data_IF_853895494909
#
_entry.id   IF_853895494909
#
_cell.length_a   1.000
_cell.length_b   1.000
_cell.length_c   1.000
_cell.angle_alpha   90.00
_cell.angle_beta   90.00
_cell.angle_gamma   90.00
#
_symmetry.space_group_name_H-M   'P 1'
#
loop_
_entity.id
_entity.type
_entity.pdbx_description
1 polymer ?
#
# COMPACT_ATOMS: atom_id res chain seq x y z
N UNK A 1 11.32 34.41 -8.23
CA UNK A 1 11.48 33.52 -7.46
C UNK A 1 10.97 33.13 -6.19
N UNK A 2 10.60 31.57 -6.04
CA UNK A 2 9.14 31.39 -5.54
C UNK A 2 10.02 30.95 -3.89
N UNK A 3 9.06 31.75 -2.90
CA UNK A 3 9.91 31.80 -1.80
C UNK A 3 9.64 29.83 -1.33
N UNK A 4 10.44 29.53 -0.21
CA UNK A 4 10.75 28.45 0.32
C UNK A 4 9.68 28.50 1.60
N UNK A 5 8.48 28.61 1.32
CA UNK A 5 7.01 28.55 2.20
C UNK A 5 6.58 26.96 2.31
N UNK A 6 6.78 26.56 3.27
CA UNK A 6 6.15 25.49 3.27
C UNK A 6 5.02 24.96 2.37
N UNK A 7 4.90 23.56 1.61
CA UNK A 7 3.44 23.62 1.38
C UNK A 7 2.56 23.07 1.76
N UNK A 8 1.73 23.74 2.40
CA UNK A 8 0.65 23.08 3.20
C UNK A 8 -0.25 21.76 2.15
N UNK A 9 -0.03 21.18 2.75
CA UNK A 9 -0.35 19.42 2.18
C UNK A 9 -1.67 19.31 1.50
N UNK A 10 -2.98 20.74 2.28
CA UNK A 10 -3.78 20.87 2.34
C UNK A 10 -4.63 21.12 0.99
N UNK A 11 -3.60 21.23 0.14
CA UNK A 11 -4.05 21.81 -1.34
C UNK A 11 -3.46 20.93 -2.32
N UNK A 12 -3.43 20.04 -1.83
CA UNK A 12 -3.13 18.40 -2.95
C UNK A 12 -4.74 18.24 -3.31
N UNK A 13 -5.09 17.52 -4.68
CA UNK A 13 -5.96 16.92 -5.03
C UNK A 13 -5.91 15.61 -4.42
N UNK A 14 -7.31 15.14 -4.01
CA UNK A 14 -7.45 13.52 -3.01
C UNK A 14 -6.85 13.04 -4.12
N UNK A 15 -7.72 12.52 -5.04
CA UNK A 15 -7.34 12.05 -6.37
C UNK A 15 -5.98 11.49 -6.64
N UNK A 16 -5.05 12.79 -6.63
CA UNK A 16 -3.44 12.47 -7.11
C UNK A 16 -2.85 11.85 -5.82
N UNK A 17 -3.10 12.07 -4.70
CA UNK A 17 -2.27 11.22 -3.27
C UNK A 17 -3.49 10.23 -3.35
N UNK A 18 -4.55 9.92 -3.73
CA UNK A 18 -4.73 8.41 -3.51
C UNK A 18 -4.77 7.57 -4.81
N UNK A 19 -3.91 8.23 -5.88
CA UNK A 19 -3.22 7.24 -6.52
C UNK A 19 -1.88 6.99 -6.00
N UNK A 20 -1.12 7.78 -5.34
CA UNK A 20 0.28 7.50 -4.76
C UNK A 20 -0.14 6.68 -3.77
N UNK A 21 -0.99 6.59 -2.53
CA UNK A 21 -1.41 5.80 -1.89
C UNK A 21 -2.14 4.11 -2.28
N UNK A 22 -2.32 4.13 -3.22
CA UNK A 22 -2.66 2.92 -4.44
C UNK A 22 -1.25 2.15 -4.65
N UNK A 23 0.03 3.09 -5.33
CA UNK A 23 1.07 2.43 -5.55
C UNK A 23 1.59 2.01 -4.59
N UNK A 24 2.12 3.02 -3.40
CA UNK A 24 2.81 2.90 -2.50
C UNK A 24 2.27 2.03 -1.70
N UNK A 25 1.13 1.35 -1.21
CA UNK A 25 0.69 0.30 -0.36
C UNK A 25 1.23 -0.93 -1.19
N UNK A 26 1.00 -1.47 -2.44
CA UNK A 26 1.08 -2.47 -2.76
C UNK A 26 2.57 -2.58 -3.30
N UNK A 27 3.24 -1.46 -3.64
CA UNK A 27 5.10 -1.17 -3.20
C UNK A 27 5.46 -1.97 -2.13
N UNK A 28 4.47 -1.77 -1.04
CA UNK A 28 5.13 -1.77 0.24
C UNK A 28 6.25 -0.63 0.52
N UNK A 29 6.39 0.29 0.16
CA UNK A 29 7.37 1.59 -0.15
C UNK A 29 8.04 2.10 1.19
N UNK A 30 8.81 1.79 1.77
CA UNK A 30 9.72 1.86 2.73
C UNK A 30 10.01 3.44 2.85
N UNK A 31 10.22 4.24 2.09
CA UNK A 31 10.82 5.63 1.77
C UNK A 31 10.09 6.70 1.06
N UNK A 32 8.73 6.92 1.26
CA UNK A 32 7.80 7.53 0.95
C UNK A 32 7.34 8.79 1.37
N UNK A 33 8.25 9.72 1.22
CA UNK A 33 8.27 10.96 1.58
C UNK A 33 7.59 12.17 0.59
N UNK A 34 7.82 13.65 0.74
CA UNK A 34 7.50 14.29 0.01
C UNK A 34 8.62 14.93 -0.70
N UNK A 35 9.64 14.64 -0.68
CA UNK A 35 10.63 15.01 -0.87
C UNK A 35 10.73 13.77 -2.35
N UNK A 36 10.37 12.63 -2.29
CA UNK A 36 10.22 11.45 -3.30
C UNK A 36 8.71 12.12 -4.03
N UNK A 37 8.04 13.32 -3.97
CA UNK A 37 6.47 13.56 -5.01
C UNK A 37 6.91 15.21 -5.38
N UNK A 38 7.16 14.69 -7.14
CA UNK A 38 7.19 15.77 -7.62
C UNK A 38 6.18 16.52 -7.99
N UNK A 39 5.62 17.69 -7.79
CA UNK A 39 4.22 18.85 -8.48
C UNK A 39 4.72 19.29 -9.56
N UNK A 40 3.53 19.21 -10.48
CA UNK A 40 3.80 19.55 -11.25
C UNK A 40 2.05 20.57 -11.69
N UNK A 41 2.13 21.05 -12.72
CA UNK A 41 0.69 21.75 -13.41
C UNK A 41 0.44 21.02 -14.65
N UNK A 42 -1.15 20.53 -15.00
CA UNK A 42 -1.18 20.49 -16.24
C UNK A 42 -0.93 21.66 -17.14
N UNK A 43 -0.69 21.43 -18.15
CA UNK A 43 -0.72 22.31 -18.97
C UNK A 43 -1.68 22.96 -19.48
N UNK A 44 -3.25 22.17 -19.59
CA UNK A 44 -3.99 22.16 -20.57
C UNK A 44 -5.34 23.24 -18.91
N UNK A 45 -5.05 23.08 -17.71
CA UNK A 45 -6.30 23.79 -17.14
C UNK A 45 -5.56 24.05 -15.91
N UNK A 46 -4.27 23.46 -15.56
CA UNK A 46 -3.25 24.37 -14.39
C UNK A 46 -3.63 23.61 -13.09
N UNK A 47 -3.90 21.87 -13.36
CA UNK A 47 -4.64 21.01 -12.22
C UNK A 47 -2.91 20.69 -11.93
N UNK A 48 -2.73 20.61 -9.86
CA UNK A 48 -1.48 19.74 -9.88
C UNK A 48 -2.11 18.73 -9.75
N UNK A 49 -0.92 18.19 -10.66
CA UNK A 49 -0.29 16.97 -10.46
C UNK A 49 0.83 16.11 -9.83
N UNK A 50 0.39 15.27 -8.81
CA UNK A 50 1.60 14.42 -8.39
C UNK A 50 2.20 13.43 -8.85
N UNK A 51 3.41 13.53 -8.62
CA UNK A 51 4.34 12.26 -9.84
C UNK A 51 5.56 11.33 -8.63
N UNK A 52 4.67 10.31 -8.20
CA UNK A 52 5.88 9.60 -7.39
C UNK A 52 7.36 9.17 -7.96
N UNK A 53 8.05 10.30 -7.28
CA UNK A 53 9.69 9.02 -7.89
C UNK A 53 10.24 8.38 -7.06
N UNK A 54 11.41 8.40 -7.67
CA UNK A 54 12.49 7.83 -6.36
C UNK A 54 12.04 5.88 -5.95
N UNK A 55 12.13 4.64 -6.45
CA UNK A 55 11.27 3.81 -5.89
C UNK A 55 12.40 2.63 -5.47
N UNK A 56 13.63 3.31 -5.17
CA UNK A 56 14.60 2.44 -5.13
C UNK A 56 14.32 1.13 -3.36
N UNK A 57 13.17 2.27 -2.45
CA UNK A 57 13.09 1.52 -1.23
C UNK A 57 11.50 0.77 -1.16
N UNK A 58 11.08 0.20 -2.69
CA UNK A 58 10.10 -1.03 -3.00
C UNK A 58 10.62 -2.26 -2.69
N UNK A 59 9.72 -3.50 -2.58
CA UNK A 59 9.70 -4.37 -2.48
C UNK A 59 10.44 -5.24 -1.40
N UNK A 60 10.50 -4.91 -0.08
CA UNK A 60 10.96 -4.86 0.93
C UNK A 60 10.58 -6.65 1.19
N UNK A 61 11.15 -7.23 1.91
CA UNK A 61 11.27 -8.94 2.01
C UNK A 61 10.07 -8.93 3.57
N UNK A 62 10.21 -7.93 4.83
CA UNK A 62 8.81 -7.90 5.31
C UNK A 62 8.29 -6.66 5.61
N UNK A 63 7.44 -6.38 6.65
CA UNK A 63 6.62 -5.12 6.72
C UNK A 63 7.24 -3.70 7.51
N UNK A 64 8.74 -4.26 8.07
CA UNK A 64 8.76 -3.76 9.22
C UNK A 64 9.08 -2.14 8.98
N UNK A 65 9.56 -1.84 7.73
CA UNK A 65 10.03 -0.62 7.19
C UNK A 65 9.56 0.52 6.46
N UNK A 66 8.30 -0.37 6.52
CA UNK A 66 6.85 0.70 5.33
C UNK A 66 6.96 2.38 6.38
N UNK A 67 7.13 2.90 5.20
CA UNK A 67 6.54 4.47 5.84
C UNK A 67 6.03 4.90 4.71
N UNK A 68 5.02 6.03 4.66
CA UNK A 68 3.86 6.51 4.24
C UNK A 68 4.16 8.01 4.52
N UNK A 69 4.61 8.82 4.00
CA UNK A 69 4.30 10.82 5.05
C UNK A 69 3.09 11.17 4.27
N UNK A 70 2.40 10.67 3.19
CA UNK A 70 0.86 10.99 2.47
C UNK A 70 0.09 10.67 4.04
N UNK A 71 0.14 9.83 4.83
CA UNK A 71 -0.89 9.34 6.07
C UNK A 71 -0.90 10.77 6.76
N UNK A 72 -0.20 11.71 6.88
CA UNK A 72 -0.39 13.04 7.55
C UNK A 72 -1.69 13.74 6.76
N UNK A 73 -1.54 13.63 5.78
CA UNK A 73 -2.08 14.40 4.77
C UNK A 73 -3.91 14.21 4.76
N UNK A 74 -4.34 15.48 4.79
CA UNK A 74 -6.04 14.74 5.42
C UNK A 74 -6.42 14.15 4.14
N UNK A 75 -6.21 14.52 2.90
CA UNK A 75 -6.41 13.46 1.63
C UNK A 75 -6.51 11.89 1.66
N UNK A 76 -5.52 11.55 2.75
CA UNK A 76 -5.60 10.33 3.19
C UNK A 76 -6.43 9.63 3.97
N UNK A 77 -7.41 10.57 4.73
CA UNK A 77 -8.63 9.81 5.09
C UNK A 77 -9.81 9.99 4.83
N UNK A 78 -9.86 10.31 3.30
CA UNK A 78 -10.64 10.49 2.93
C UNK A 78 -11.06 9.09 2.11
N UNK A 79 -12.45 8.78 1.85
CA UNK A 79 -12.24 7.73 0.94
C UNK A 79 -12.29 7.53 0.02
N UNK A 80 -11.68 6.26 -1.13
CA UNK A 80 -11.48 6.24 -2.43
C UNK A 80 -12.21 6.95 -2.96
N UNK A 81 -12.28 7.10 -4.39
CA UNK A 81 -13.49 7.77 -5.17
C UNK A 81 -13.72 6.35 -6.24
N UNK A 82 -15.47 6.20 -6.58
CA UNK A 82 -15.54 5.28 -7.21
C UNK A 82 -14.62 4.61 -8.64
N UNK A 83 -14.14 5.47 -8.84
CA UNK A 83 -13.42 5.31 -9.77
C UNK A 83 -11.61 4.40 -9.46
N UNK A 84 -11.39 4.97 -8.12
CA UNK A 84 -10.38 4.32 -7.49
C UNK A 84 -10.57 3.22 -6.87
N UNK A 85 -11.90 2.79 -7.30
CA UNK A 85 -12.03 1.35 -5.86
C UNK A 85 -12.15 0.39 -7.27
N UNK A 86 -12.83 0.96 -8.25
CA UNK A 86 -12.98 0.28 -9.48
C UNK A 86 -11.65 -0.54 -10.20
N UNK A 87 -10.79 0.81 -10.17
CA UNK A 87 -9.16 0.44 -10.47
C UNK A 87 -8.91 -0.85 -9.93
N UNK A 88 -8.87 -0.34 -8.61
CA UNK A 88 -8.20 -1.52 -7.49
C UNK A 88 -8.71 -2.89 -7.23
N UNK A 89 -10.11 -2.69 -7.92
CA UNK A 89 -10.63 -4.25 -8.00
C UNK A 89 -9.91 -4.96 -8.95
N UNK A 90 -9.41 -4.23 -10.26
CA UNK A 90 -8.63 -5.24 -11.19
C UNK A 90 -7.49 -5.01 -11.33
N UNK A 91 -6.73 -5.04 -9.99
CA UNK A 91 -5.51 -5.31 -9.53
C UNK A 91 -4.95 -6.70 -9.19
N UNK A 92 -3.79 -7.00 -10.06
CA UNK A 92 -3.80 -8.58 -9.55
C UNK A 92 -2.30 -8.50 -9.66
N UNK A 93 -1.62 -9.43 -8.74
CA UNK A 93 -0.38 -9.24 -8.27
C UNK A 93 0.55 -10.07 -8.80
N UNK A 94 -0.04 -11.87 -9.76
CA UNK A 94 0.17 -12.49 -10.06
C UNK A 94 0.54 -12.38 -11.42
N UNK A 95 -0.37 -11.61 -11.93
CA UNK A 95 -0.11 -10.83 -13.76
C UNK A 95 0.79 -10.06 -13.47
N UNK A 96 1.33 -9.15 -12.20
CA UNK A 96 1.89 -8.18 -12.33
C UNK A 96 3.41 -8.87 -11.84
N UNK A 97 3.66 -9.66 -10.95
CA UNK A 97 5.10 -10.80 -10.70
C UNK A 97 5.26 -11.23 -12.04
N UNK A 98 4.27 -11.74 -13.18
CA UNK A 98 4.30 -12.48 -14.32
C UNK A 98 4.72 -11.03 -15.39
N UNK A 99 4.53 -10.03 -15.31
CA UNK A 99 4.74 -9.17 -17.00
C UNK A 99 6.20 -8.72 -15.95
N UNK A 100 6.85 -8.12 -14.54
CA UNK A 100 7.99 -8.26 -14.30
C UNK A 100 9.03 -9.15 -14.20
N UNK A 101 8.66 -10.49 -14.56
CA UNK A 101 9.40 -11.66 -14.74
C UNK A 101 10.12 -11.31 -16.64
N UNK A 102 8.75 -10.99 -17.57
CA UNK A 102 8.75 -10.71 -18.72
C UNK A 102 9.99 -9.71 -19.27
N UNK A 103 9.80 -8.23 -18.16
CA UNK A 103 10.61 -7.19 -18.18
C UNK A 103 12.08 -8.03 -17.88
N UNK A 104 12.25 -9.07 -17.22
CA UNK A 104 13.85 -9.23 -17.25
C UNK A 104 14.20 -9.29 -15.07
N UNK A 105 13.26 -8.90 -14.92
CA UNK A 105 13.73 -8.93 -13.35
C UNK A 105 12.37 -9.89 -12.49
N UNK A 106 12.98 -10.87 -11.94
CA UNK A 106 12.43 -12.17 -11.22
C UNK A 106 12.47 -11.27 -9.48
N UNK A 107 11.13 -11.23 -9.36
CA UNK A 107 10.96 -10.61 -7.78
C UNK A 107 11.38 -11.96 -6.73
N UNK A 108 12.56 -11.65 -6.01
CA UNK A 108 12.83 -12.40 -4.54
C UNK A 108 11.61 -13.39 -4.14
N UNK A 109 11.02 -14.29 -3.96
CA UNK A 109 10.06 -15.49 -3.07
C UNK A 109 9.82 -14.11 -1.78
N UNK A 110 10.56 -13.78 -0.93
CA UNK A 110 9.77 -13.23 -0.15
C UNK A 110 9.42 -11.82 -0.06
N UNK A 111 10.16 -11.06 -1.13
CA UNK A 111 9.60 -9.70 -1.31
C UNK A 111 8.12 -9.38 -2.45
N UNK A 112 7.98 -10.90 -3.35
CA UNK A 112 7.17 -10.98 -3.65
C UNK A 112 5.97 -11.50 -2.91
N UNK A 113 6.13 -12.22 -1.89
CA UNK A 113 5.13 -12.54 -0.74
C UNK A 113 4.42 -11.29 -0.48
N UNK A 114 5.19 -10.50 0.19
CA UNK A 114 5.01 -8.91 0.64
C UNK A 114 4.16 -8.49 0.07
N UNK A 115 4.61 -8.45 -1.80
CA UNK A 115 3.96 -7.60 -2.72
C UNK A 115 2.26 -8.16 -2.72
N UNK A 116 2.17 -9.32 -3.00
CA UNK A 116 0.84 -10.60 -2.96
C UNK A 116 -0.16 -9.44 -1.71
N UNK A 117 0.68 -10.00 -0.37
CA UNK A 117 -0.30 -9.49 0.99
C UNK A 117 -0.24 -8.26 1.10
N UNK A 118 0.65 -6.84 0.39
CA UNK A 118 0.17 -5.61 0.15
C UNK A 118 -0.92 -5.29 -0.80
N UNK A 119 -0.98 -5.99 -2.02
CA UNK A 119 -2.47 -5.87 -2.81
C UNK A 119 -3.64 -6.93 -2.27
N UNK A 120 -3.10 -7.65 -1.62
CA UNK A 120 -4.31 -8.30 -0.86
C UNK A 120 -5.00 -7.21 -0.10
N UNK A 121 -4.52 -7.07 1.04
CA UNK A 121 -4.71 -6.05 2.16
C UNK A 121 -5.59 -4.31 1.25
N UNK A 122 -4.72 -3.66 0.50
CA UNK A 122 -5.30 -3.08 -0.46
C UNK A 122 -7.13 -3.23 -1.25
N UNK A 123 -6.85 -4.34 -1.69
CA UNK A 123 -7.88 -4.83 -2.11
C UNK A 123 -9.47 -4.99 -1.20
N UNK A 124 -9.37 -5.80 -0.32
CA UNK A 124 -10.14 -6.30 0.59
C UNK A 124 -10.15 -5.29 1.63
N UNK A 125 -9.47 -4.33 2.17
CA UNK A 125 -9.42 -3.23 3.12
C UNK A 125 -10.35 -1.96 1.96
N UNK A 126 -10.09 -1.76 0.63
CA UNK A 126 -10.95 -0.68 -0.03
C UNK A 126 -12.45 -1.00 -0.45
N UNK A 127 -12.18 -2.56 -0.51
CA UNK A 127 -14.07 -3.33 -0.70
C UNK A 127 -14.84 -3.12 0.69
N UNK A 128 -14.09 -3.04 1.58
CA UNK A 128 -14.71 -2.60 2.99
C UNK A 128 -15.21 -1.12 3.09
N UNK A 129 -14.64 -0.36 2.18
CA UNK A 129 -15.06 1.02 2.65
C UNK A 129 -13.65 1.93 3.23
N UNK A 130 -12.74 1.28 3.63
CA UNK A 130 -11.25 1.78 4.25
C UNK A 130 -10.76 3.02 3.68
N UNK A 131 -10.44 3.64 4.28
CA UNK A 131 -9.72 4.95 3.54
C UNK A 131 -8.19 4.22 3.28
N UNK A 132 -7.45 5.23 2.84
CA UNK A 132 -6.03 5.13 2.67
C UNK A 132 -4.99 5.28 4.07
N UNK A 133 -5.88 5.84 5.03
CA UNK A 133 -5.33 6.15 6.22
C UNK A 133 -5.69 4.84 7.07
N UNK A 134 -6.82 4.15 7.08
CA UNK A 134 -7.16 2.89 8.03
C UNK A 134 -6.73 1.41 7.39
N UNK A 135 -5.83 1.66 5.86
CA UNK A 135 -5.58 0.32 5.14
C UNK A 135 -4.12 0.40 5.47
N UNK A 136 -3.14 1.99 5.50
CA UNK A 136 -2.04 1.99 6.16
C UNK A 136 -1.97 1.75 7.45
N UNK A 137 -3.17 1.88 8.53
CA UNK A 137 -2.76 1.78 9.49
C UNK A 137 -2.53 0.13 10.17
N UNK A 138 -2.87 -0.26 9.75
CA UNK A 138 -3.06 -2.02 9.32
C UNK A 138 -1.51 -2.87 8.81
N UNK A 139 -1.29 -2.38 8.17
CA UNK A 139 -0.02 -2.49 7.31
C UNK A 139 1.22 -1.70 8.25
N UNK A 140 1.33 -0.59 8.36
CA UNK A 140 2.86 -0.29 9.28
C UNK A 140 2.63 -0.12 10.78
N UNK A 141 3.83 -0.52 11.56
CA UNK A 141 4.13 -0.50 12.65
C UNK A 141 3.55 0.94 13.49
N UNK A 142 3.05 1.16 14.66
CA UNK A 142 2.92 2.11 15.33
C UNK A 142 3.91 2.89 15.84
N UNK A 143 4.60 2.07 16.20
CA UNK A 143 6.06 1.66 16.92
C UNK A 143 6.95 1.08 16.67
N UNK A 144 8.36 1.63 16.36
CA UNK A 144 9.25 -0.13 15.81
C UNK A 144 9.37 -0.73 16.55
N UNK A 145 9.17 -1.38 18.39
CA UNK A 145 8.90 -1.85 18.98
C UNK A 145 7.51 -3.04 18.92
N UNK A 146 6.67 -2.27 18.36
CA UNK A 146 5.58 -3.15 18.26
C UNK A 146 4.91 -3.68 16.93
N UNK A 147 4.51 -4.72 16.56
CA UNK A 147 4.64 -5.81 15.08
C UNK A 147 3.21 -4.69 14.87
N UNK A 148 3.13 -4.42 13.26
CA UNK A 148 1.48 -4.31 12.71
C UNK A 148 0.98 -5.48 12.64
N UNK A 149 -0.21 -4.88 12.50
CA UNK A 149 -1.56 -5.91 12.42
C UNK A 149 -1.48 -6.86 11.01
N UNK A 150 -0.48 -6.68 10.38
CA UNK A 150 -0.46 -7.12 8.95
C UNK A 150 0.77 -8.59 9.31
N UNK A 151 1.94 -7.85 10.03
CA UNK A 151 2.76 -8.70 10.12
C UNK A 151 2.25 -9.56 11.73
N UNK A 152 1.53 -9.30 12.25
CA UNK A 152 0.55 -10.40 13.11
C UNK A 152 -0.34 -11.57 12.33
N UNK A 153 -0.55 -11.10 11.17
CA UNK A 153 -1.60 -11.61 10.52
C UNK A 153 -0.48 -12.84 9.45
N UNK A 154 0.88 -12.64 9.34
CA UNK A 154 1.62 -13.29 8.71
C UNK A 154 2.11 -14.10 9.42
N UNK A 155 2.36 -13.62 10.68
CA UNK A 155 2.68 -14.43 12.41
C UNK A 155 2.22 -15.95 12.12
N UNK A 156 0.63 -14.98 12.51
CA UNK A 156 -0.51 -16.53 12.65
C UNK A 156 -0.56 -17.83 11.41
N UNK A 157 -0.19 -17.05 10.29
CA UNK A 157 -0.43 -18.05 9.00
C UNK A 157 0.94 -18.88 9.57
N UNK A 158 2.00 -18.69 9.53
CA UNK A 158 2.86 -19.08 9.43
C UNK A 158 3.02 -20.09 10.83
N UNK A 159 2.13 -19.71 11.70
CA UNK A 159 1.95 -20.56 13.40
C UNK A 159 1.21 -21.66 12.61
N UNK A 160 0.38 -21.64 12.06
CA UNK A 160 -0.86 -22.76 11.09
C UNK A 160 -0.26 -23.35 10.56
N UNK A 161 0.63 -23.13 9.43
CA UNK A 161 1.19 -23.74 7.90
C UNK A 161 2.39 -24.50 8.48
N UNK A 162 2.61 -25.82 7.98
CA UNK A 162 3.67 -26.67 8.09
C UNK A 162 4.54 -26.67 6.57
N UNK A 163 5.69 -26.69 7.48
CA UNK A 163 7.17 -26.78 6.34
C UNK A 163 6.85 -27.23 4.85
N UNK A 164 5.82 -28.05 4.53
CA UNK A 164 5.94 -28.41 2.99
C UNK A 164 4.40 -27.92 2.78
N UNK A 165 3.98 -26.91 3.37
CA UNK A 165 2.72 -26.06 2.36
C UNK A 165 3.13 -25.02 1.18
N UNK A 166 2.55 -25.34 0.39
CA UNK A 166 3.09 -24.43 -0.91
C UNK A 166 2.62 -22.93 -0.65
N UNK A 167 3.10 -21.89 -1.73
CA UNK A 167 2.85 -20.57 -1.52
C UNK A 167 1.22 -20.00 -1.04
N UNK A 168 0.80 -20.46 -2.09
CA UNK A 168 -0.40 -20.38 -2.47
C UNK A 168 -1.39 -21.06 -1.43
N UNK A 169 -1.52 -21.79 -0.61
CA UNK A 169 -1.53 -22.68 0.63
C UNK A 169 -1.24 -21.57 1.88
N UNK A 170 -0.27 -20.78 2.00
CA UNK A 170 -0.13 -19.82 2.85
C UNK A 170 -0.67 -18.73 2.53
N UNK A 171 -1.19 -17.90 1.59
CA UNK A 171 -1.72 -16.97 0.69
C UNK A 171 -2.69 -17.20 1.22
N UNK A 172 -3.72 -18.39 1.11
CA UNK A 172 -4.93 -18.37 1.57
C UNK A 172 -5.39 -18.50 2.87
N UNK A 173 -4.43 -18.76 3.74
CA UNK A 173 -4.22 -18.98 5.11
C UNK A 173 -4.13 -17.27 5.62
N UNK A 174 -3.46 -16.88 5.02
CA UNK A 174 -3.42 -15.07 5.52
C UNK A 174 -4.53 -14.11 5.05
N UNK A 175 -5.15 -15.37 3.94
CA UNK A 175 -6.33 -14.31 3.56
C UNK A 175 -7.81 -14.46 4.29
N UNK A 176 -7.54 -15.61 4.82
CA UNK A 176 -8.67 -16.24 5.90
C UNK A 176 -9.20 -15.24 7.17
N UNK A 177 -7.59 -14.98 7.30
CA UNK A 177 -7.30 -14.19 8.93
C UNK A 177 -7.31 -12.93 9.15
N UNK A 178 -7.00 -12.46 7.66
CA UNK A 178 -7.32 -11.09 7.06
C UNK A 178 -8.50 -10.54 6.85
N UNK A 179 -9.46 -11.53 6.32
CA UNK A 179 -10.55 -11.81 6.36
C UNK A 179 -11.15 -11.14 8.25
N UNK A 180 -11.00 -12.50 8.81
CA UNK A 180 -11.77 -11.74 10.33
C UNK A 180 -11.04 -10.96 11.21
N UNK A 181 -9.91 -10.05 10.40
CA UNK A 181 -9.07 -9.16 11.89
C UNK A 181 -10.28 -7.59 10.63
N UNK A 182 -10.64 -7.57 9.46
CA UNK A 182 -10.59 -6.43 9.17
C UNK A 182 -12.93 -6.39 9.38
N UNK A 183 -13.35 -7.66 9.29
CA UNK A 183 -14.56 -7.88 9.55
C UNK A 183 -14.76 -6.85 11.70
N UNK A 184 -13.86 -7.80 11.94
CA UNK A 184 -13.67 -7.05 13.38
C UNK A 184 -13.31 -5.22 13.80
N UNK A 185 -12.17 -5.14 12.78
CA UNK A 185 -12.47 -3.09 12.63
C UNK A 185 -13.52 -2.34 11.89
N UNK A 186 -14.51 -3.68 11.79
CA UNK A 186 -16.31 -2.60 11.61
C UNK A 186 -16.86 -2.63 12.49
N UNK A 187 -16.78 -3.32 13.96
CA UNK A 187 -17.24 -3.41 15.56
C UNK A 187 -17.47 -2.59 15.85
N UNK A 188 -16.61 -1.49 15.43
CA UNK A 188 -16.23 -0.03 16.72
C UNK A 188 -16.75 0.66 16.03
#
# INVERSE_FOLDING_TARGET
MIESGKIKFRVFPVDQVHKISVLDIRLANADRHGGNILVSRDGNDGQIVLTPIDHGYCFPNNFEDCTFEWLYWPQAKEPYSSETLEYIKTLDAEQDIELLRLQGWEIPPSCARVFRVSTMLLKKGAAKGLTPFAIRSIMCREKLEKESVIEQIIYNAEAIVFSETTEDEFINTVSAIMDHCLDQCFLN
#
